data_IF_612748503462
#
_entry.id   IF_612748503462
#
_cell.length_a   1.000
_cell.length_b   1.000
_cell.length_c   1.000
_cell.angle_alpha   90.00
_cell.angle_beta   90.00
_cell.angle_gamma   90.00
#
_symmetry.space_group_name_H-M   'P 1'
#
loop_
_entity.id
_entity.type
_entity.pdbx_description
1 polymer ?
#
# COMPACT_ATOMS: atom_id res chain seq x y z
N UNK A 1 6.77 -7.22 -21.35
CA UNK A 1 8.56 -6.07 -21.30
C UNK A 1 8.98 -6.23 -19.83
N UNK A 2 9.88 -6.49 -19.29
CA UNK A 2 10.34 -6.45 -18.06
C UNK A 2 9.88 -5.27 -17.54
N UNK A 3 9.49 -5.97 -16.02
CA UNK A 3 9.10 -4.56 -15.01
C UNK A 3 10.56 -3.76 -15.12
N UNK A 4 9.99 -1.99 -15.37
CA UNK A 4 10.66 -1.36 -15.26
C UNK A 4 10.18 0.14 -14.00
N UNK A 5 10.95 -0.34 -12.80
CA UNK A 5 10.57 0.57 -11.03
C UNK A 5 10.37 2.25 -11.43
N UNK A 6 11.04 2.50 -12.85
CA UNK A 6 10.71 4.36 -12.88
C UNK A 6 9.41 4.58 -13.11
N UNK A 7 8.88 3.47 -13.46
CA UNK A 7 7.52 3.60 -14.23
C UNK A 7 6.12 3.13 -13.16
N UNK A 8 6.95 2.65 -12.22
CA UNK A 8 5.78 2.46 -10.89
C UNK A 8 5.64 4.11 -10.39
N UNK A 9 4.58 4.65 -10.11
CA UNK A 9 4.11 5.22 -9.31
C UNK A 9 3.62 5.19 -8.51
N UNK A 10 3.77 6.03 -7.21
CA UNK A 10 3.21 5.55 -5.92
C UNK A 10 2.47 6.70 -6.18
N UNK A 11 0.82 6.78 -6.10
CA UNK A 11 -0.18 7.70 -6.16
C UNK A 11 -0.28 8.35 -4.64
N UNK A 12 -0.56 7.35 -3.60
CA UNK A 12 -0.83 7.79 -1.83
C UNK A 12 -0.51 6.96 -1.47
N UNK A 13 -0.37 6.57 -0.43
CA UNK A 13 0.40 5.71 0.77
C UNK A 13 -0.09 6.36 2.36
N UNK A 14 -0.59 5.04 2.94
CA UNK A 14 -0.84 5.06 4.35
C UNK A 14 -0.02 4.48 4.84
N UNK A 15 0.43 4.69 6.45
CA UNK A 15 0.87 3.70 6.57
C UNK A 15 0.48 3.90 8.50
N UNK A 16 0.36 2.44 8.98
CA UNK A 16 -0.14 2.19 10.16
C UNK A 16 1.63 2.25 11.18
N UNK A 17 1.54 3.07 11.70
CA UNK A 17 2.53 3.55 12.90
C UNK A 17 2.70 2.30 13.89
N UNK A 18 1.34 1.85 14.53
CA UNK A 18 1.72 0.27 15.25
C UNK A 18 2.09 -0.95 14.76
N UNK A 19 1.78 -1.22 13.83
CA UNK A 19 2.21 -2.84 12.69
C UNK A 19 2.89 -2.52 11.77
N UNK A 20 3.18 -1.48 11.48
CA UNK A 20 4.36 -1.12 10.24
C UNK A 20 3.26 -1.73 8.94
N UNK A 21 2.48 -2.05 8.80
CA UNK A 21 1.53 -2.12 7.61
C UNK A 21 1.39 -0.63 6.99
N UNK A 22 1.70 -1.28 5.38
CA UNK A 22 1.52 -0.54 4.21
C UNK A 22 0.62 -0.39 3.71
N UNK A 23 -0.44 0.45 3.16
CA UNK A 23 -1.80 0.65 2.31
C UNK A 23 -1.28 1.39 1.48
N UNK A 24 -1.16 1.40 -0.11
CA UNK A 24 -0.53 2.03 -1.19
C UNK A 24 -1.64 2.26 -2.66
N UNK A 25 -1.38 3.29 -3.46
CA UNK A 25 -2.34 3.20 -4.27
C UNK A 25 -0.90 3.25 -5.39
N UNK A 26 -0.72 2.29 -6.35
CA UNK A 26 0.55 2.57 -7.52
C UNK A 26 -0.39 2.53 -8.82
N UNK A 27 0.13 3.12 -9.63
CA UNK A 27 0.06 3.42 -11.42
C UNK A 27 1.26 2.90 -11.96
N UNK A 28 1.12 2.05 -12.74
CA UNK A 28 2.52 1.30 -13.81
C UNK A 28 1.92 2.44 -15.75
N UNK A 29 3.48 2.98 -15.65
CA UNK A 29 3.36 3.54 -17.00
C UNK A 29 2.09 4.24 -17.50
N UNK A 30 1.25 4.69 -16.85
CA UNK A 30 0.24 5.70 -16.87
C UNK A 30 -1.13 4.81 -17.33
N UNK A 31 -0.85 3.40 -16.66
CA UNK A 31 -2.23 2.72 -16.52
C UNK A 31 -3.09 2.86 -15.48
N UNK A 32 -3.69 1.20 -15.46
CA UNK A 32 -5.16 1.87 -14.56
C UNK A 32 -4.20 1.72 -12.72
N UNK A 33 -4.62 2.72 -11.93
CA UNK A 33 -4.50 2.58 -10.88
C UNK A 33 -5.20 1.17 -9.62
N UNK A 34 -4.26 0.84 -8.53
CA UNK A 34 -4.23 -0.74 -8.14
C UNK A 34 -4.18 0.21 -6.68
N UNK A 35 -4.86 -0.80 -5.62
CA UNK A 35 -4.43 -0.67 -4.44
C UNK A 35 -3.13 -1.75 -4.52
N UNK A 36 -2.40 -1.63 -3.86
CA UNK A 36 -1.19 -2.45 -2.84
C UNK A 36 -1.21 -2.67 -0.98
N UNK A 37 -1.26 -3.62 -1.44
CA UNK A 37 -1.02 -4.10 0.45
C UNK A 37 0.49 -4.65 0.94
N UNK A 38 0.87 -3.39 0.93
CA UNK A 38 2.36 -3.95 1.19
C UNK A 38 2.78 -4.77 1.64
N UNK A 39 4.24 -4.66 2.09
CA UNK A 39 4.91 -5.87 2.76
C UNK A 39 5.15 -5.07 4.42
N UNK A 40 4.90 -5.36 5.38
CA UNK A 40 5.14 -5.17 6.76
C UNK A 40 6.81 -4.31 6.93
N UNK A 41 6.79 -3.55 6.87
CA UNK A 41 8.54 -2.62 7.19
C UNK A 41 8.30 -3.35 8.98
N UNK A 42 8.97 -3.93 8.90
CA UNK A 42 9.72 -4.64 10.49
C UNK A 42 10.60 -3.27 11.10
N UNK A 43 10.10 -2.31 11.82
CA UNK A 43 11.06 -2.20 12.71
C UNK A 43 12.03 -2.48 13.52
N UNK A 44 13.15 -2.65 13.16
CA UNK A 44 14.03 -2.83 14.43
C UNK A 44 14.16 -2.31 15.44
N UNK A 45 14.92 -2.66 16.96
CA UNK A 45 14.54 -2.05 18.29
C UNK A 45 15.75 -1.12 17.91
N UNK A 46 16.61 -1.45 16.91
CA UNK A 46 17.54 0.13 16.90
C UNK A 46 16.92 1.48 15.82
N UNK A 47 15.70 1.30 15.50
CA UNK A 47 15.14 2.24 14.91
C UNK A 47 15.31 2.05 13.36
N UNK A 48 16.18 1.20 12.75
CA UNK A 48 16.36 1.05 11.05
C UNK A 48 15.41 0.16 10.50
N UNK A 49 14.69 0.55 9.57
CA UNK A 49 13.65 -0.29 8.74
C UNK A 49 14.78 -1.04 8.02
N UNK A 50 13.45 -2.36 8.29
CA UNK A 50 13.78 -4.03 7.75
C UNK A 50 13.43 -4.24 6.41
N UNK A 51 14.00 -4.46 5.31
CA UNK A 51 13.77 -5.02 3.80
C UNK A 51 11.93 -5.62 3.96
N UNK A 52 11.25 -5.18 2.68
CA UNK A 52 10.47 -5.45 2.24
C UNK A 52 9.43 -7.25 2.59
N UNK A 53 9.20 -7.36 3.66
CA UNK A 53 8.83 -8.71 3.50
C UNK A 53 7.49 -8.72 2.71
N UNK A 54 6.59 -9.72 1.98
CA UNK A 54 5.31 -9.70 1.40
C UNK A 54 4.18 -9.65 2.21
N UNK A 55 3.66 -8.96 1.76
CA UNK A 55 2.37 -8.66 2.48
C UNK A 55 1.93 -9.81 3.53
N UNK A 56 2.23 -9.36 4.88
CA UNK A 56 2.59 -10.66 5.72
C UNK A 56 1.08 -11.31 5.84
N UNK A 57 0.85 -12.57 7.25
CA UNK A 57 -0.17 -12.67 7.62
C UNK A 57 -0.51 -11.23 8.29
N UNK A 58 -1.88 -11.15 8.21
CA UNK A 58 -2.14 -9.34 8.97
C UNK A 58 -3.12 -9.98 10.49
N UNK A 59 -2.31 -9.47 11.39
CA UNK A 59 -3.01 -9.45 12.55
C UNK A 59 -4.45 -9.17 12.87
N UNK A 60 -4.89 -9.10 14.05
CA UNK A 60 -6.40 -8.74 13.88
C UNK A 60 -6.59 -7.36 14.12
N UNK A 61 -5.27 -6.83 14.48
CA UNK A 61 -5.23 -5.26 14.88
C UNK A 61 -5.02 -4.76 13.14
N UNK A 62 -4.01 -5.03 12.49
CA UNK A 62 -3.82 -4.66 10.98
C UNK A 62 -5.14 -5.14 10.63
N UNK A 63 -6.17 -5.81 10.22
CA UNK A 63 -7.40 -6.11 9.91
C UNK A 63 -8.03 -5.01 10.29
N UNK A 64 -8.43 -4.52 11.49
CA UNK A 64 -9.23 -3.36 12.33
C UNK A 64 -8.84 -2.17 11.46
N UNK A 65 -7.78 -1.97 11.51
CA UNK A 65 -7.02 -0.57 10.90
C UNK A 65 -7.48 -0.47 9.22
N UNK A 66 -7.46 -1.74 8.84
CA UNK A 66 -7.81 -1.37 7.14
C UNK A 66 -9.22 -1.25 7.17
N UNK A 67 -10.09 -1.58 8.25
CA UNK A 67 -11.31 -1.98 7.50
C UNK A 67 -12.01 -0.22 8.30
N UNK A 68 -10.76 0.34 9.05
CA UNK A 68 -11.44 1.65 9.10
C UNK A 68 -11.26 2.56 7.71
N UNK A 69 -9.61 1.84 7.47
CA UNK A 69 -9.57 2.99 6.13
C UNK A 69 -10.03 2.49 4.47
N UNK A 70 -10.99 1.54 4.61
CA UNK A 70 -11.20 0.70 3.58
C UNK A 70 -11.86 1.51 3.00
N UNK A 71 -12.91 2.48 2.93
CA UNK A 71 -13.67 3.07 2.31
C UNK A 71 -13.06 4.02 2.25
N UNK A 72 -12.68 4.92 2.46
CA UNK A 72 -11.49 6.10 2.01
C UNK A 72 -10.84 5.57 1.26
N UNK A 73 -10.01 4.37 0.93
CA UNK A 73 -9.20 4.08 0.41
C UNK A 73 -9.85 3.41 -1.33
N UNK A 74 -11.04 3.26 -1.20
CA UNK A 74 -12.20 2.87 -2.22
C UNK A 74 -12.66 4.76 -2.92
N UNK A 75 -12.81 5.17 -1.94
CA UNK A 75 -13.61 6.45 -2.59
C UNK A 75 -12.22 7.55 -3.13
N UNK A 76 -10.97 7.13 -3.01
CA UNK A 76 -9.72 7.87 -3.81
C UNK A 76 -9.05 6.89 -4.69
N UNK A 77 -9.23 5.78 -5.12
CA UNK A 77 -9.17 5.08 -5.87
C UNK A 77 -10.65 5.08 -7.38
N UNK A 78 -11.54 5.24 -6.84
CA UNK A 78 -12.85 5.40 -7.66
C UNK A 78 -12.60 6.79 -8.05
N UNK A 79 -12.04 7.72 -7.61
CA UNK A 79 -11.93 8.80 -8.36
C UNK A 79 -11.14 8.85 -9.56
N UNK A 80 -10.02 7.63 -9.82
CA UNK A 80 -8.97 7.97 -10.34
C UNK A 80 -9.22 7.06 -11.43
N UNK A 81 -10.65 6.21 -11.49
CA UNK A 81 -10.98 5.62 -12.76
C UNK A 81 -11.41 6.46 -13.59
N UNK A 82 -11.29 6.85 -15.07
CA UNK A 82 -11.55 7.31 -15.85
C UNK A 82 -13.05 6.40 -16.38
N UNK A 83 -14.16 7.36 -16.78
CA UNK A 83 -15.60 6.36 -17.06
C UNK A 83 -15.27 5.93 -18.42
N UNK A 84 -16.05 4.80 -18.53
CA UNK A 84 -15.90 3.61 -19.45
C UNK A 84 -15.97 3.79 -20.91
#
# INVERSE_FOLDING_TARGET
>A
MPYDPTKDETIKQWHCEETGLMVSIHRYDGGEAKVQIGPRILRRKDGGERAPAKAGRLTIEDLMWLYDIIDEVKEELSGMVGPE
#
